data_IF_262126683777
#
_entry.id   IF_262126683777
#
_cell.length_a   1.000
_cell.length_b   1.000
_cell.length_c   1.000
_cell.angle_alpha   90.00
_cell.angle_beta   90.00
_cell.angle_gamma   90.00
#
_symmetry.space_group_name_H-M   'P 1'
#
loop_
_entity.id
_entity.type
_entity.pdbx_description
1 polymer ?
#
# COMPACT_ATOMS: atom_id res chain seq x y z
N UNK A 1 6.11 -2.99 -15.53
CA UNK A 1 4.70 -2.38 -15.11
C UNK A 1 3.96 -1.38 -16.28
N UNK A 2 2.88 -1.34 -16.26
CA UNK A 2 1.67 0.45 -16.73
C UNK A 2 0.75 0.48 -15.57
N UNK A 3 0.39 1.74 -15.52
CA UNK A 3 -0.55 2.11 -14.76
C UNK A 3 -0.93 3.45 -15.33
N UNK A 4 -1.83 3.78 -14.61
CA UNK A 4 -2.92 5.21 -14.89
C UNK A 4 -3.96 5.25 -14.08
N UNK A 5 -4.01 6.56 -13.87
CA UNK A 5 -5.13 7.03 -13.30
C UNK A 5 -6.53 7.34 -13.87
N UNK A 6 -6.68 6.85 -15.07
CA UNK A 6 -7.60 7.03 -15.63
C UNK A 6 -8.13 5.31 -16.09
N UNK A 7 -9.64 5.29 -15.23
CA UNK A 7 -9.84 3.87 -15.15
C UNK A 7 -9.93 3.13 -16.68
N UNK A 8 -10.43 3.98 -17.57
CA UNK A 8 -10.88 3.49 -18.96
C UNK A 8 -9.43 3.58 -19.65
N UNK A 9 -8.47 3.97 -19.69
CA UNK A 9 -6.87 3.66 -19.91
C UNK A 9 -5.97 2.64 -19.41
N UNK A 10 -6.60 2.20 -18.14
CA UNK A 10 -6.09 1.16 -17.25
C UNK A 10 -6.57 -0.38 -18.22
N UNK A 11 -8.01 -0.42 -17.83
CA UNK A 11 -8.53 -1.47 -18.60
C UNK A 11 -8.30 -1.73 -20.17
N UNK A 12 -8.53 -0.41 -20.89
CA UNK A 12 -8.07 -0.53 -22.52
C UNK A 12 -6.64 -1.02 -22.49
N UNK A 13 -5.72 -0.26 -21.85
CA UNK A 13 -4.08 -0.97 -21.77
C UNK A 13 -3.87 -2.36 -21.28
N UNK A 14 -4.95 -3.48 -20.68
CA UNK A 14 -4.95 -4.49 -20.50
C UNK A 14 -5.51 -5.59 -21.69
N UNK A 15 -6.44 -4.66 -22.33
CA UNK A 15 -6.87 -5.42 -23.37
C UNK A 15 -5.84 -5.63 -24.61
N UNK A 16 -5.34 -4.51 -24.73
CA UNK A 16 -4.21 -4.31 -26.16
C UNK A 16 -3.02 -5.20 -25.97
N UNK A 17 -2.85 -5.71 -24.19
CA UNK A 17 -1.65 -6.44 -24.03
C UNK A 17 -1.79 -7.69 -23.16
N UNK A 18 -1.09 -8.41 -22.88
CA UNK A 18 -0.89 -9.37 -21.79
C UNK A 18 0.02 -9.84 -21.20
N UNK A 19 0.92 -9.35 -21.58
CA UNK A 19 2.56 -9.98 -21.39
C UNK A 19 3.29 -8.56 -20.24
N UNK A 20 3.05 -7.68 -19.70
CA UNK A 20 2.93 -7.14 -18.65
C UNK A 20 1.63 -6.79 -17.59
N UNK A 21 1.96 -6.82 -16.97
CA UNK A 21 1.08 -6.21 -15.05
C UNK A 21 0.58 -4.75 -15.39
N UNK A 22 -0.34 -4.84 -15.60
CA UNK A 22 -1.20 -2.70 -15.33
C UNK A 22 -1.65 -3.08 -14.26
N UNK A 23 -1.80 -2.06 -13.72
CA UNK A 23 -2.08 -1.60 -12.83
C UNK A 23 -2.85 -0.34 -12.56
N UNK A 24 -3.96 -0.05 -11.44
CA UNK A 24 -4.70 1.12 -11.69
C UNK A 24 -4.45 2.00 -10.09
N UNK A 25 -4.11 3.41 -10.82
CA UNK A 25 -3.35 4.25 -9.85
C UNK A 25 -4.82 5.20 -9.23
N UNK A 26 -4.93 4.95 -7.86
CA UNK A 26 -5.96 5.94 -7.15
C UNK A 26 -5.26 7.19 -5.69
N UNK A 27 -6.33 7.96 -5.87
CA UNK A 27 -6.05 8.58 -4.36
C UNK A 27 -6.85 8.33 -3.85
N UNK A 28 -7.94 7.06 -3.74
CA UNK A 28 -8.23 6.40 -2.91
C UNK A 28 -9.50 7.50 -1.50
N UNK A 29 -9.98 8.60 -2.55
CA UNK A 29 -10.70 9.65 -1.70
C UNK A 29 -10.09 10.61 -1.65
N UNK A 30 -8.47 10.91 -1.42
CA UNK A 30 -7.74 11.85 -0.67
C UNK A 30 -7.84 13.24 -1.68
N UNK A 31 -8.39 12.90 -3.06
CA UNK A 31 -8.81 13.73 -3.64
C UNK A 31 -10.16 13.19 -4.12
N UNK A 32 -11.58 14.34 -4.66
CA UNK A 32 -12.51 14.22 -5.37
C UNK A 32 -12.79 14.62 -7.04
N UNK A 33 -13.39 13.33 -7.55
CA UNK A 33 -13.35 13.62 -9.21
C UNK A 33 -14.69 13.18 -9.46
N UNK A 34 -15.11 14.08 -10.94
CA UNK A 34 -16.28 14.05 -11.50
C UNK A 34 -16.18 12.42 -11.66
N UNK A 35 -15.57 11.60 -11.53
CA UNK A 35 -15.27 10.27 -12.02
C UNK A 35 -15.39 9.39 -10.77
N UNK A 36 -16.64 8.78 -10.19
CA UNK A 36 -16.28 8.12 -9.18
C UNK A 36 -15.63 6.99 -8.94
N UNK A 37 -15.12 6.86 -9.89
CA UNK A 37 -14.61 5.75 -9.88
C UNK A 37 -13.24 5.26 -9.44
N UNK A 38 -13.06 6.85 -9.08
CA UNK A 38 -11.73 6.95 -8.77
C UNK A 38 -11.34 7.46 -7.41
N UNK A 39 -12.82 7.37 -7.00
CA UNK A 39 -13.28 8.28 -5.43
C UNK A 39 -12.76 7.31 -4.18
N UNK A 40 -12.60 6.15 -4.77
CA UNK A 40 -12.36 5.19 -3.17
C UNK A 40 -11.51 4.05 -3.68
N UNK A 41 -10.94 3.70 -2.41
CA UNK A 41 -10.42 2.48 -2.47
C UNK A 41 -11.51 1.09 -3.05
N UNK A 42 -12.38 1.25 -2.61
CA UNK A 42 -13.53 0.31 -2.54
C UNK A 42 -13.83 0.29 -4.38
N UNK A 43 -13.95 1.72 -5.15
CA UNK A 43 -14.27 1.77 -6.34
C UNK A 43 -12.75 1.21 -7.27
N UNK A 44 -11.96 1.55 -6.68
CA UNK A 44 -10.63 1.08 -7.31
C UNK A 44 -10.37 -0.45 -7.59
N UNK A 45 -11.07 -1.13 -6.27
CA UNK A 45 -10.99 -2.48 -6.35
C UNK A 45 -11.93 -3.23 -8.17
N UNK A 46 -12.78 -1.98 -7.57
CA UNK A 46 -14.36 -2.74 -8.68
C UNK A 46 -13.67 -2.67 -10.42
N UNK A 47 -12.88 -1.35 -10.03
CA UNK A 47 -11.92 -0.77 -11.83
C UNK A 47 -11.30 -2.57 -12.21
N UNK A 48 -10.56 -2.83 -10.88
CA UNK A 48 -9.10 -3.37 -11.20
C UNK A 48 -9.88 -4.96 -11.65
N UNK A 49 -11.22 -5.47 -10.94
CA UNK A 49 -12.05 -6.37 -10.89
C UNK A 49 -12.33 -6.51 -12.49
N UNK A 50 -13.39 -5.59 -12.92
CA UNK A 50 -14.09 -5.23 -14.20
C UNK A 50 -12.92 -5.64 -15.59
N UNK A 51 -11.77 -4.37 -15.30
CA UNK A 51 -10.65 -4.46 -16.09
C UNK A 51 -9.61 -5.91 -16.08
N UNK A 52 -9.96 -6.93 -15.45
CA UNK A 52 -8.70 -7.87 -15.50
C UNK A 52 -7.54 -7.41 -15.09
N UNK A 53 -7.21 -5.96 -14.14
CA UNK A 53 -6.21 -5.65 -13.48
C UNK A 53 -5.30 -6.44 -12.38
N UNK A 54 -3.90 -5.82 -12.28
CA UNK A 54 -3.31 -6.96 -11.58
C UNK A 54 -3.11 -6.29 -10.30
N UNK A 55 -3.68 -5.06 -10.23
CA UNK A 55 -3.30 -4.63 -8.45
C UNK A 55 -3.69 -3.15 -8.49
N UNK A 56 -3.80 -2.63 -7.82
CA UNK A 56 -4.24 -1.31 -7.48
C UNK A 56 -2.44 -0.64 -6.77
N UNK A 57 -2.40 0.55 -7.04
CA UNK A 57 -1.20 1.84 -6.67
C UNK A 57 -1.99 2.79 -5.89
N UNK A 58 -1.83 3.03 -4.80
CA UNK A 58 -2.93 3.99 -3.58
C UNK A 58 -2.23 4.98 -3.61
N UNK A 59 -2.82 6.23 -3.43
CA UNK A 59 -1.51 7.42 -2.47
C UNK A 59 -1.71 6.86 -1.24
N UNK A 60 -0.98 6.97 0.07
CA UNK A 60 -0.34 6.51 0.79
C UNK A 60 -1.35 6.93 2.22
N UNK A 61 -1.84 8.12 1.69
CA UNK A 61 -2.84 8.77 2.88
C UNK A 61 -3.96 7.59 2.83
N UNK A 62 -4.57 7.39 1.85
CA UNK A 62 -6.06 6.83 1.74
C UNK A 62 -5.61 5.60 2.19
N UNK A 63 -4.86 4.72 2.45
CA UNK A 63 -4.37 3.22 3.16
C UNK A 63 -4.55 3.62 4.59
N UNK A 64 -4.01 4.99 4.97
CA UNK A 64 -4.32 5.08 6.72
C UNK A 64 -4.90 5.58 6.87
N UNK A 65 -5.71 6.18 6.15
CA UNK A 65 -7.51 6.08 6.78
C UNK A 65 -8.24 5.47 6.73
N UNK A 66 -8.23 4.21 6.02
CA UNK A 66 -8.77 3.05 5.54
C UNK A 66 -8.02 1.50 6.30
N UNK A 67 -7.10 1.15 6.58
CA UNK A 67 -6.63 0.20 7.02
C UNK A 67 -7.18 -1.10 6.20
N UNK A 68 -8.58 -1.32 7.18
CA UNK A 68 -9.58 -2.69 6.63
C UNK A 68 -9.52 -2.83 4.77
N UNK A 69 -9.48 -1.92 4.43
CA UNK A 69 -8.77 -1.84 2.96
C UNK A 69 -8.06 -3.08 2.03
N UNK A 70 -6.86 -2.84 2.80
CA UNK A 70 -5.55 -3.47 2.70
C UNK A 70 -6.19 -5.24 2.66
N UNK A 71 -7.43 -6.05 3.82
CA UNK A 71 -8.02 -6.95 3.57
C UNK A 71 -8.61 -7.45 2.36
N UNK A 72 -9.02 -6.19 1.85
CA UNK A 72 -10.20 -6.34 1.23
C UNK A 72 -9.74 -6.26 -0.60
N UNK A 73 -8.83 -5.79 -0.69
CA UNK A 73 -7.76 -5.79 -1.51
C UNK A 73 -6.98 -7.02 -1.78
N UNK A 74 -6.28 -7.46 -0.94
CA UNK A 74 -6.21 -9.18 -0.66
C UNK A 74 -6.84 -10.10 -1.10
N UNK A 75 -8.03 -9.82 -0.33
CA UNK A 75 -9.64 -11.38 -1.20
C UNK A 75 -9.86 -11.20 -2.12
N UNK A 76 -9.99 -10.02 -2.89
CA UNK A 76 -9.83 -9.54 -4.08
C UNK A 76 -8.75 -9.94 -5.17
N UNK A 77 -7.56 -10.29 -4.45
CA UNK A 77 -6.37 -11.13 -5.04
C UNK A 77 -5.57 -9.93 -5.80
N UNK A 78 -5.87 -8.78 -5.74
CA UNK A 78 -4.98 -7.73 -6.22
C UNK A 78 -3.94 -7.39 -5.72
N UNK A 79 -2.74 -7.31 -6.13
CA UNK A 79 -1.84 -6.63 -5.77
C UNK A 79 -1.38 -4.92 -5.36
N UNK A 80 -1.06 -4.43 -3.98
CA UNK A 80 -1.44 -3.45 -3.81
C UNK A 80 0.30 -2.41 -3.60
N UNK A 81 -0.19 -1.58 -4.02
CA UNK A 81 1.51 -0.45 -4.04
C UNK A 81 1.10 1.03 -3.40
N UNK A 82 2.00 0.95 -2.85
CA UNK A 82 1.64 2.96 -2.55
C UNK A 82 2.62 4.13 -3.24
N UNK A 83 2.20 5.59 -3.37
CA UNK A 83 2.93 6.19 -3.61
C UNK A 83 2.12 7.53 -2.49
N UNK A 84 3.68 8.38 -2.65
CA UNK A 84 3.00 9.88 -1.95
C UNK A 84 3.98 10.12 -0.88
N UNK A 85 3.54 11.71 0.09
CA UNK A 85 4.97 12.02 0.65
C UNK A 85 5.30 11.14 1.88
N UNK A 86 3.84 10.19 2.38
CA UNK A 86 4.47 9.87 3.29
C UNK A 86 5.53 8.63 2.86
N UNK A 87 6.24 8.19 1.47
CA UNK A 87 6.65 7.24 1.09
C UNK A 87 8.20 7.50 1.57
N UNK A 88 8.68 8.71 1.65
CA UNK A 88 9.51 9.15 2.22
C UNK A 88 10.08 9.34 3.35
N UNK A 89 9.46 8.49 4.19
CA UNK A 89 9.76 8.42 5.61
C UNK A 89 10.22 6.48 6.05
N UNK A 90 11.01 6.67 6.29
CA UNK A 90 11.65 4.97 6.63
C UNK A 90 10.70 4.27 7.48
N UNK A 91 10.35 4.92 8.97
CA UNK A 91 9.32 3.87 9.80
C UNK A 91 7.83 3.76 8.92
N UNK A 92 7.52 5.11 7.89
CA UNK A 92 6.39 4.80 7.23
C UNK A 92 6.18 3.79 6.39
N UNK A 93 7.20 3.17 6.11
CA UNK A 93 7.71 2.53 4.45
C UNK A 93 7.40 1.18 5.34
N UNK A 94 8.29 0.84 6.37
CA UNK A 94 8.39 -0.48 7.42
C UNK A 94 6.96 -0.31 8.01
N UNK A 95 6.23 0.04 8.51
CA UNK A 95 4.81 -0.09 8.61
C UNK A 95 3.94 -0.36 7.51
N UNK A 96 4.19 0.25 6.70
CA UNK A 96 3.34 -0.44 5.21
C UNK A 96 3.49 -1.59 5.00
N UNK A 97 4.62 -2.31 5.00
CA UNK A 97 5.36 -3.28 4.94
C UNK A 97 4.28 -4.54 5.64
N UNK A 98 4.55 -3.98 7.32
CA UNK A 98 3.83 -4.85 8.55
C UNK A 98 2.42 -5.20 7.85
N UNK A 99 1.52 -3.89 7.22
CA UNK A 99 0.64 -3.71 7.15
C UNK A 99 -0.20 -5.15 5.72
N UNK A 100 1.33 -5.14 4.96
CA UNK A 100 1.19 -5.80 3.85
C UNK A 100 0.76 -5.22 2.58
N UNK A 101 1.06 -3.84 2.29
CA UNK A 101 1.52 -3.20 0.84
C UNK A 101 2.91 -4.31 0.71
N UNK A 102 2.66 -4.59 -0.78
CA UNK A 102 3.88 -5.58 -0.92
C UNK A 102 4.81 -4.56 -1.92
N UNK A 103 4.80 -3.50 -2.30
CA UNK A 103 5.04 -1.98 -2.66
C UNK A 103 5.19 -0.58 -2.27
N UNK A 104 6.30 0.10 -2.31
CA UNK A 104 6.27 1.62 -2.57
C UNK A 104 6.99 2.54 -3.19
N UNK A 105 6.34 2.98 -3.73
CA UNK A 105 6.86 4.30 -4.89
C UNK A 105 7.40 5.47 -3.88
N UNK A 106 8.72 5.94 -4.22
CA UNK A 106 9.57 6.46 -3.26
C UNK A 106 10.33 8.04 -3.98
N UNK A 107 10.42 8.78 -3.61
CA UNK A 107 11.34 9.50 -4.15
C UNK A 107 12.75 9.45 -3.69
N UNK A 108 12.97 9.14 -2.42
CA UNK A 108 14.40 9.19 -2.15
C UNK A 108 14.92 8.00 -1.79
N UNK A 109 14.97 6.96 -2.99
CA UNK A 109 15.76 5.77 -2.98
C UNK A 109 16.10 5.56 -1.95
N UNK A 110 17.68 5.93 -2.19
CA UNK A 110 18.98 6.01 -1.41
C UNK A 110 18.43 5.71 0.25
N UNK A 111 17.80 6.74 0.71
CA UNK A 111 17.67 7.18 2.32
C UNK A 111 16.31 6.12 2.60
N UNK A 112 15.60 5.57 2.19
CA UNK A 112 14.77 4.26 2.28
C UNK A 112 15.37 3.59 1.73
N UNK A 113 16.02 3.11 1.52
CA UNK A 113 16.76 1.50 1.07
C UNK A 113 17.64 1.59 2.25
N UNK A 114 18.44 2.79 2.83
CA UNK A 114 19.24 2.58 4.01
C UNK A 114 18.41 2.10 5.34
N UNK A 115 17.37 2.85 5.77
CA UNK A 115 16.27 3.03 6.54
C UNK A 115 15.57 1.57 7.01
N UNK A 116 15.25 1.16 5.88
CA UNK A 116 15.03 -0.48 5.67
C UNK A 116 16.05 -1.31 6.15
N UNK A 117 17.27 -1.15 5.19
CA UNK A 117 18.63 -2.29 5.53
C UNK A 117 18.99 -1.79 7.27
N UNK A 118 18.99 -0.68 7.97
CA UNK A 118 19.28 -0.35 9.11
C UNK A 118 18.42 -0.82 10.11
N UNK A 119 17.09 -0.34 9.80
CA UNK A 119 16.17 -1.42 10.81
C UNK A 119 16.31 -3.13 10.88
N UNK A 120 16.90 -3.38 9.50
CA UNK A 120 17.15 -5.01 9.91
C UNK A 120 18.68 -5.52 10.44
N UNK A 121 19.21 -4.26 11.22
CA UNK A 121 20.39 -4.28 12.11
C UNK A 121 20.36 -3.61 13.57
N UNK A 122 20.81 -4.65 13.94
CA UNK A 122 20.20 -4.38 15.54
C UNK A 122 18.83 -4.09 16.52
N UNK A 123 18.28 -5.46 17.06
CA UNK A 123 17.59 -5.29 18.67
C UNK A 123 15.90 -5.15 18.59
N UNK A 124 15.71 -4.95 17.52
CA UNK A 124 13.87 -5.21 17.37
C UNK A 124 13.78 -6.07 16.83
N UNK A 125 14.42 -6.84 15.56
CA UNK A 125 14.08 -7.46 14.80
C UNK A 125 14.21 -8.96 14.73
N UNK A 126 15.08 -9.22 15.83
CA UNK A 126 15.35 -10.48 17.17
C UNK A 126 13.90 -11.03 17.84
N UNK A 127 12.83 -9.98 18.16
CA UNK A 127 11.94 -10.55 18.79
C UNK A 127 10.72 -10.78 17.81
N UNK A 128 11.15 -10.30 16.51
CA UNK A 128 10.20 -10.55 15.48
C UNK A 128 10.22 -11.76 14.73
N UNK A 129 11.90 -12.00 14.38
CA UNK A 129 12.30 -13.16 13.84
C UNK A 129 11.77 -14.55 14.38
N UNK A 130 11.84 -14.94 15.63
CA UNK A 130 10.87 -15.82 16.60
C UNK A 130 9.44 -16.42 16.00
N UNK A 131 8.82 -15.05 15.94
CA UNK A 131 7.42 -15.17 15.02
C UNK A 131 7.17 -15.47 13.72
N UNK A 132 7.79 -15.07 12.94
CA UNK A 132 8.04 -15.91 11.80
C UNK A 132 8.11 -16.92 11.22
N UNK A 133 8.86 -17.93 12.28
CA UNK A 133 9.18 -19.16 12.54
C UNK A 133 7.84 -20.31 12.45
N UNK A 134 6.44 -19.17 13.24
CA UNK A 134 5.58 -19.89 13.39
C UNK A 134 3.86 -20.12 13.05
N UNK A 135 4.50 -19.38 11.78
CA UNK A 135 2.80 -18.95 11.57
C UNK A 135 2.70 -18.76 9.80
N UNK A 136 2.02 -19.54 9.42
CA UNK A 136 1.21 -19.65 7.90
C UNK A 136 -0.12 -19.04 7.73
N UNK A 137 -0.14 -18.10 8.58
CA UNK A 137 -1.08 -17.49 8.56
C UNK A 137 -1.03 -15.27 8.67
N UNK A 138 -2.25 -14.41 8.50
CA UNK A 138 -2.21 -13.32 8.63
C UNK A 138 -1.68 -12.71 9.29
N UNK A 139 -0.77 -11.31 9.72
CA UNK A 139 0.07 -10.82 10.49
C UNK A 139 -0.81 -10.76 11.73
N UNK A 140 -0.71 -10.96 13.04
CA UNK A 140 -1.24 -10.80 14.45
C UNK A 140 0.07 -9.62 15.05
N UNK A 141 -0.59 -8.17 14.66
CA UNK A 141 0.40 -7.58 15.87
C UNK A 141 0.87 -7.45 16.45
N UNK A 142 1.80 -7.35 17.38
CA UNK A 142 2.16 -7.19 18.80
C UNK A 142 0.99 -6.04 19.83
N UNK A 143 1.06 -5.95 20.94
CA UNK A 143 0.42 -5.42 21.82
C UNK A 143 1.76 -3.72 21.11
N UNK A 144 2.34 -3.57 21.50
CA UNK A 144 3.86 -2.99 21.53
C UNK A 144 3.66 -2.17 19.74
N UNK A 145 3.51 -2.90 18.73
CA UNK A 145 3.44 -2.79 17.56
C UNK A 145 2.21 -2.36 16.93
N UNK A 146 0.82 -2.25 17.70
CA UNK A 146 -0.45 -1.97 17.71
C UNK A 146 -0.46 -0.74 18.80
N UNK A 147 0.58 -0.52 19.77
CA UNK A 147 1.04 1.10 20.08
C UNK A 147 1.61 1.91 19.36
N UNK A 148 2.66 1.35 18.66
CA UNK A 148 3.48 2.33 17.51
C UNK A 148 2.49 2.56 16.87
N UNK A 149 1.70 2.15 16.30
CA UNK A 149 0.58 2.81 15.29
C UNK A 149 -0.36 3.17 15.83
N UNK A 150 -0.73 3.18 16.62
CA UNK A 150 -1.81 4.00 17.18
C UNK A 150 -1.19 5.43 17.60
N UNK A 151 -0.28 5.13 18.50
CA UNK A 151 0.64 6.60 17.99
C UNK A 151 1.22 7.59 17.12
N UNK A 152 1.26 7.07 16.21
CA UNK A 152 2.45 7.48 15.02
C UNK A 152 1.06 7.91 14.03
N UNK A 153 -0.27 6.75 13.73
CA UNK A 153 -1.09 7.71 12.78
C UNK A 153 -1.97 8.48 13.03
N UNK A 154 -2.21 9.11 14.13
CA UNK A 154 -2.46 10.78 14.41
C UNK A 154 -1.80 12.05 14.13
N UNK A 155 -0.55 11.36 14.00
CA UNK A 155 0.71 12.50 14.13
C UNK A 155 0.77 13.06 12.59
N UNK A 156 0.68 11.66 11.73
CA UNK A 156 0.69 11.73 10.03
C UNK A 156 -0.63 12.38 9.47
N UNK A 157 -1.49 12.30 10.12
CA UNK A 157 -2.77 12.45 9.48
C UNK A 157 -3.30 14.06 9.82
N UNK A 158 -2.84 14.66 10.68
CA UNK A 158 -2.82 15.77 10.76
C UNK A 158 -1.79 17.36 10.49
N UNK A 159 -0.63 17.02 9.95
CA UNK A 159 0.27 18.07 8.99
C UNK A 159 0.18 17.76 7.96
N UNK A 160 -0.49 19.41 7.31
CA UNK A 160 -0.48 18.96 5.68
C UNK A 160 -1.41 18.65 5.03
#
# INVERSE_FOLDING_TARGET
MFSSFQPDAAQLMRKLQQKYHVFFLTNGGSEIYTDTRRNSLEEAIHVCLEGGLQGIVSEVKAIFRNPGAIARIKEAKLSLFTYGQLNNVGEVVYMQHLMGVEGVIVDLVDEITRAISDNDSDKKVDQLRKFQRNTTLPPQFSKEELSFLLNLMPQLMVNH
#
